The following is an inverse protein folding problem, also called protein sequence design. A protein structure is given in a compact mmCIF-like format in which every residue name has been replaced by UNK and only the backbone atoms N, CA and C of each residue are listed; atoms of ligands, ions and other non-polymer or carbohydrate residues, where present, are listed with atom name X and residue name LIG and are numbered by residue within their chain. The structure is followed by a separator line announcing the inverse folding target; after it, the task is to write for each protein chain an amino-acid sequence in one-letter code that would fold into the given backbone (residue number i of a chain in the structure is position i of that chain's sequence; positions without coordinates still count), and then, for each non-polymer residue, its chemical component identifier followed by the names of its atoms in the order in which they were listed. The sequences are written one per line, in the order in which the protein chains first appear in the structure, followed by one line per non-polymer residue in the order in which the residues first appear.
data_IF_435757751968
#
_entry.id   IF_435757751968
#
_cell.length_a   1.000
_cell.length_b   1.000
_cell.length_c   1.000
_cell.angle_alpha   90.00
_cell.angle_beta   90.00
_cell.angle_gamma   90.00
#
_symmetry.space_group_name_H-M   'P 1'
#
loop_
_entity.id
_entity.type
_entity.pdbx_description
1 polymer ?
#
# COMPACT_ATOMS: atom_id res chain seq x y z
N UNK A 1 7.96 3.37 -11.32
CA UNK A 1 7.34 3.46 -9.81
C UNK A 1 6.03 2.05 -9.45
N UNK A 2 6.11 1.62 -8.53
CA UNK A 2 5.18 0.22 -8.35
C UNK A 2 3.87 0.66 -7.99
N UNK A 3 3.09 -0.39 -7.54
CA UNK A 3 2.08 -0.20 -6.58
C UNK A 3 1.32 -1.52 -6.26
N UNK A 4 1.11 -1.08 -5.02
CA UNK A 4 0.48 -2.79 -4.20
C UNK A 4 -0.80 -2.36 -3.05
N UNK A 5 -1.28 -3.58 -2.88
CA UNK A 5 -1.61 -3.63 -1.59
C UNK A 5 -1.80 -5.16 -0.37
N UNK A 6 -2.14 -4.81 0.30
CA UNK A 6 -1.70 -6.01 1.19
C UNK A 6 -3.18 -5.97 2.35
N UNK A 7 -3.46 -7.18 2.75
CA UNK A 7 -4.39 -7.86 3.68
C UNK A 7 -4.45 -8.58 4.40
N UNK A 8 -5.24 -9.21 5.14
CA UNK A 8 -5.08 -10.45 5.85
C UNK A 8 -5.14 -11.99 5.02
N UNK A 9 -5.89 -11.57 3.93
CA UNK A 9 -6.29 -12.20 3.08
C UNK A 9 -5.31 -12.90 1.96
N UNK A 10 -4.21 -11.81 1.72
CA UNK A 10 -3.31 -11.48 0.91
C UNK A 10 -2.35 -10.91 0.72
N UNK A 11 -1.85 -10.53 -0.47
CA UNK A 11 -1.47 -9.06 -1.03
C UNK A 11 -1.17 -9.21 -2.48
N UNK A 12 -1.85 -7.87 -3.16
CA UNK A 12 -2.20 -7.93 -4.98
C UNK A 12 -0.92 -8.44 -5.46
N UNK A 13 -0.79 -8.57 -6.72
CA UNK A 13 0.17 -8.44 -7.79
C UNK A 13 0.63 -7.25 -7.66
N UNK A 14 1.91 -7.44 -7.85
CA UNK A 14 2.71 -5.91 -8.18
C UNK A 14 2.35 -5.04 -8.98
N UNK A 15 1.99 -3.59 -9.61
CA UNK A 15 1.74 -3.37 -10.00
C UNK A 15 2.44 -2.60 -10.80
N UNK A 16 3.37 -2.25 -12.02
CA UNK A 16 4.41 -1.53 -12.52
C UNK A 16 3.72 0.05 -13.08
N UNK A 17 3.69 0.63 -12.26
CA UNK A 17 3.03 2.43 -13.18
C UNK A 17 4.33 3.04 -13.96
N UNK A 18 3.62 3.25 -15.26
CA UNK A 18 4.06 4.31 -16.52
C UNK A 18 4.15 5.57 -16.30
N UNK A 19 5.25 6.39 -16.25
CA UNK A 19 5.08 7.55 -16.48
C UNK A 19 4.38 8.43 -14.75
N UNK A 20 3.91 9.77 -14.97
CA UNK A 20 3.81 10.29 -13.96
C UNK A 20 1.99 10.04 -13.89
N UNK A 21 1.64 10.25 -12.25
CA UNK A 21 0.43 9.37 -12.02
C UNK A 21 -0.41 10.83 -11.56
N UNK A 22 -1.57 10.60 -12.11
CA UNK A 22 -2.56 11.78 -12.19
C UNK A 22 -3.66 10.82 -11.33
N UNK A 23 -5.00 11.53 -10.67
CA UNK A 23 -6.50 11.20 -10.21
C UNK A 23 -7.16 9.94 -10.94
N UNK A 24 -7.14 10.33 -12.34
CA UNK A 24 -7.55 8.33 -13.50
C UNK A 24 -6.34 8.02 -13.43
N UNK A 25 -5.22 8.15 -13.42
CA UNK A 25 -4.56 6.77 -13.50
C UNK A 25 -4.32 6.12 -12.31
N UNK A 26 -4.57 6.77 -11.01
CA UNK A 26 -5.06 5.91 -9.77
C UNK A 26 -6.16 5.43 -9.51
N UNK A 27 -7.14 5.94 -10.47
CA UNK A 27 -8.65 5.63 -10.32
C UNK A 27 -8.48 4.15 -11.16
N UNK A 28 -7.81 3.93 -12.39
CA UNK A 28 -7.71 2.85 -13.62
C UNK A 28 -6.98 1.72 -12.92
N UNK A 29 -5.86 2.19 -11.98
CA UNK A 29 -4.88 1.21 -10.99
C UNK A 29 -5.97 0.39 -9.75
N UNK A 30 -6.78 0.77 -9.57
CA UNK A 30 -7.58 0.60 -8.26
C UNK A 30 -9.10 -0.19 -8.83
N UNK A 31 -9.30 0.39 -9.69
CA UNK A 31 -10.18 -0.49 -11.00
C UNK A 31 -10.25 -1.69 -11.52
N UNK A 32 -8.90 -2.15 -11.94
CA UNK A 32 -8.19 -3.07 -13.03
C UNK A 32 -7.87 -4.00 -11.61
N UNK A 33 -7.00 -3.36 -10.69
CA UNK A 33 -6.42 -4.52 -9.55
C UNK A 33 -6.61 -4.24 -8.33
N UNK A 34 -6.87 -3.49 -7.96
CA UNK A 34 -7.19 -3.36 -5.76
C UNK A 34 -8.54 -3.90 -6.78
N UNK A 35 -9.88 -3.27 -6.93
CA UNK A 35 -11.44 -3.96 -6.11
C UNK A 35 -11.29 -5.42 -7.23
N UNK A 36 -10.77 -6.14 -8.27
CA UNK A 36 -11.05 -7.16 -8.43
C UNK A 36 -10.41 -8.22 -7.47
N UNK A 37 -9.25 -7.87 -6.96
CA UNK A 37 -8.49 -8.52 -5.65
C UNK A 37 -9.61 -8.99 -4.36
N UNK A 38 -9.82 -7.11 -4.32
CA UNK A 38 -10.48 -6.92 -2.68
C UNK A 38 -12.03 -8.02 -3.30
N UNK A 39 -12.46 -7.90 -3.84
CA UNK A 39 -13.64 -8.65 -4.16
C UNK A 39 -13.31 -10.21 -4.25
N UNK A 40 -12.63 -11.14 -4.79
CA UNK A 40 -11.80 -12.19 -4.95
C UNK A 40 -11.93 -12.63 -3.48
N UNK A 41 -11.37 -11.14 -2.06
CA UNK A 41 -10.69 -12.26 -1.44
C UNK A 41 -11.88 -11.81 0.03
N UNK A 42 -12.25 -10.31 0.25
CA UNK A 42 -12.91 -9.92 0.53
C UNK A 42 -14.43 -9.91 0.46
N UNK A 43 -14.63 -10.35 -0.65
CA UNK A 43 -16.15 -9.54 -1.73
C UNK A 43 -16.83 -8.22 -1.14
N UNK A 44 -17.39 -7.75 -1.02
CA UNK A 44 -17.88 -6.50 -0.95
C UNK A 44 -18.09 -5.66 0.25
N UNK A 45 -17.83 -6.69 1.48
CA UNK A 45 -17.69 -5.82 2.91
C UNK A 45 -16.94 -5.60 3.03
N UNK A 46 -15.73 -4.77 2.51
CA UNK A 46 -14.56 -4.61 2.81
C UNK A 46 -14.54 -2.93 3.44
N UNK A 47 -13.27 -2.52 4.46
CA UNK A 47 -12.78 -1.08 4.47
C UNK A 47 -11.69 -1.08 3.55
N UNK A 48 -11.33 -0.37 2.40
CA UNK A 48 -9.78 -0.05 1.87
C UNK A 48 -9.53 1.03 2.71
N UNK A 49 -8.13 1.32 2.73
CA UNK A 49 -7.22 1.77 3.77
C UNK A 49 -6.20 2.28 2.55
N UNK A 50 -6.25 3.91 2.55
CA UNK A 50 -5.36 4.73 1.45
C UNK A 50 -4.53 5.76 2.24
N UNK A 51 -3.35 6.12 1.40
CA UNK A 51 -2.44 7.36 2.15
C UNK A 51 -3.50 9.02 2.10
N UNK A 52 -3.01 9.93 2.37
CA UNK A 52 -3.70 11.21 1.61
C UNK A 52 -3.10 12.06 0.60
N UNK A 53 -2.22 11.12 -0.56
CA UNK A 53 -2.07 11.72 -1.14
C UNK A 53 -2.92 12.11 -2.19
N UNK A 54 -1.86 13.65 -2.99
CA UNK A 54 -3.47 14.66 -3.53
C UNK A 54 -4.24 13.85 -4.98
N UNK A 55 -3.37 12.82 -5.26
CA UNK A 55 -4.43 12.09 -6.04
C UNK A 55 -5.26 11.13 -5.48
N UNK A 56 -5.08 10.48 -4.62
CA UNK A 56 -5.95 10.12 -3.68
C UNK A 56 -6.96 10.38 -3.27
N UNK A 57 -6.49 11.60 -2.98
CA UNK A 57 -7.46 12.58 -1.69
C UNK A 57 -8.62 13.59 -2.54
N UNK A 58 -8.13 13.19 -4.12
CA UNK A 58 -8.89 13.97 -5.26
C UNK A 58 -10.67 14.19 -4.97
N UNK A 59 -11.30 14.74 -5.39
CA UNK A 59 -12.51 15.17 -5.50
C UNK A 59 -12.90 13.95 -6.25
N UNK A 60 -12.15 14.04 -8.00
CA UNK A 60 -12.61 12.74 -8.75
C UNK A 60 -12.21 11.31 -8.11
N UNK A 61 -11.00 10.82 -7.00
CA UNK A 61 -10.86 9.28 -6.86
C UNK A 61 -11.99 9.16 -5.50
N UNK A 62 -12.15 10.07 -4.55
CA UNK A 62 -12.94 10.24 -3.87
C UNK A 62 -14.60 9.84 -4.33
N UNK A 63 -14.88 10.32 -5.29
CA UNK A 63 -16.22 10.39 -6.19
C UNK A 63 -16.15 9.20 -6.44
N UNK A 64 -15.20 8.70 -7.55
CA UNK A 64 -15.33 6.84 -7.86
C UNK A 64 -15.36 6.52 -7.03
N UNK A 65 -14.66 6.29 -5.30
CA UNK A 65 -14.74 4.99 -4.67
C UNK A 65 -16.28 5.07 -3.80
N UNK A 66 -16.75 6.58 -3.87
CA UNK A 66 -17.96 7.14 -3.40
C UNK A 66 -19.42 5.98 -4.15
N UNK A 67 -19.17 6.20 -5.48
CA UNK A 67 -20.53 5.74 -6.52
C UNK A 67 -20.05 3.84 -6.51
N UNK A 68 -18.99 3.37 -6.08
CA UNK A 68 -18.80 2.25 -6.22
C UNK A 68 -19.25 1.44 -4.65
N UNK A 69 -19.89 2.46 -3.58
CA UNK A 69 -19.75 1.79 -2.12
C UNK A 69 -18.84 1.60 -1.31
N UNK A 70 -17.58 1.74 -1.73
CA UNK A 70 -16.47 1.21 -1.00
C UNK A 70 -16.16 2.07 -0.11
N UNK A 71 -16.00 1.48 0.96
CA UNK A 71 -15.61 2.52 2.34
C UNK A 71 -14.48 2.44 2.47
N UNK A 72 -13.96 4.01 2.21
CA UNK A 72 -12.55 4.21 2.97
C UNK A 72 -12.26 4.97 4.19
N UNK A 73 -10.92 4.08 5.13
CA UNK A 73 -10.64 4.01 6.16
C UNK A 73 -10.31 5.81 6.16
N UNK A 74 -11.09 6.55 7.35
CA UNK A 74 -10.37 7.66 7.13
C UNK A 74 -9.07 7.71 8.33
N UNK A 75 -7.91 8.04 7.30
CA UNK A 75 -6.67 8.22 7.68
C UNK A 75 -6.33 9.52 8.18
N UNK A 76 -5.65 9.71 8.97
CA UNK A 76 -4.58 11.12 9.17
C UNK A 76 -3.43 11.94 7.97
N UNK A 77 -3.70 12.68 8.51
CA UNK A 77 -2.70 13.68 7.58
C UNK A 77 -1.46 13.15 7.81
N UNK A 78 0.06 13.13 7.07
CA UNK A 78 1.58 13.03 7.52
C UNK A 78 1.55 11.80 8.76
N UNK A 79 1.22 10.66 8.16
CA UNK A 79 1.06 9.48 9.46
C UNK A 79 1.41 8.54 8.52
N UNK A 80 3.00 8.48 7.57
CA UNK A 80 3.44 7.31 7.47
C UNK A 80 4.04 6.24 8.50
N UNK A 81 4.27 6.24 9.31
CA UNK A 81 4.54 5.28 10.70
C UNK A 81 3.01 4.44 10.92
N UNK A 82 1.67 5.07 10.50
CA UNK A 82 0.75 4.33 10.81
C UNK A 82 0.15 3.31 9.34
N UNK A 83 1.43 3.48 8.68
CA UNK A 83 0.66 2.42 7.15
C UNK A 83 1.30 1.48 7.29
N UNK A 84 1.06 0.45 7.30
CA UNK A 84 1.73 -1.02 7.97
C UNK A 84 2.49 -1.14 6.45
N UNK A 85 1.94 -0.52 4.84
CA UNK A 85 2.53 -1.26 3.26
C UNK A 85 4.22 -0.56 3.54
N UNK A 86 4.62 0.75 4.36
CA UNK A 86 5.83 1.22 4.42
C UNK A 86 6.79 0.85 4.63
N UNK A 87 6.34 -0.30 5.88
CA UNK A 87 7.39 -1.27 6.20
C UNK A 87 7.48 -2.78 5.04
N UNK A 88 6.29 -2.62 4.36
CA UNK A 88 6.81 -3.78 3.28
C UNK A 88 7.60 -2.87 2.38
N UNK A 89 7.53 -1.87 2.09
CA UNK A 89 8.03 -1.18 1.15
C UNK A 89 9.82 -1.13 1.94
N UNK A 90 10.38 -1.08 2.84
CA UNK A 90 11.33 -1.60 3.38
C UNK A 90 11.70 -2.25 3.32
N UNK A 91 10.83 -3.81 3.40
CA UNK A 91 11.49 -5.03 3.48
C UNK A 91 11.83 -5.06 2.01
N UNK A 92 11.25 -4.29 1.02
CA UNK A 92 11.66 -5.08 -0.03
C UNK A 92 12.74 -4.14 -0.52
N UNK A 93 13.07 -3.05 -0.24
CA UNK A 93 14.62 -2.34 -0.18
C UNK A 93 15.67 -2.76 0.28
N UNK A 94 15.41 -3.41 1.14
CA UNK A 94 16.70 -4.78 1.73
C UNK A 94 16.93 -5.86 1.39
N UNK A 95 15.63 -6.49 0.60
CA UNK A 95 15.93 -7.69 -0.20
C UNK A 95 16.71 -7.26 -1.33
N UNK A 96 15.75 -6.45 -1.91
CA UNK A 96 16.53 -6.01 -3.21
C UNK A 96 18.13 -5.49 -3.28
N UNK A 97 18.49 -4.64 -2.60
CA UNK A 97 19.66 -3.98 -2.36
C UNK A 97 20.23 -4.65 -0.96
N UNK A 98 20.38 -5.89 -1.29
CA UNK A 98 20.90 -6.66 -0.41
C UNK A 98 22.43 -7.64 -0.38
N UNK A 99 23.26 -7.45 0.27
CA UNK A 99 24.77 -7.84 0.19
C UNK A 99 25.29 -6.28 -1.11
N UNK A 100 24.91 -5.09 -0.95
CA UNK A 100 25.53 -3.81 -1.64
C UNK A 100 25.04 -4.31 -3.15
N UNK A 101 23.90 -4.90 -3.53
CA UNK A 101 23.27 -5.29 -4.80
C UNK A 101 22.94 -3.87 -5.40
N UNK A 102 23.64 -3.56 -7.01
CA UNK A 102 23.38 -3.00 -8.22
C UNK A 102 22.51 -3.16 -9.02
N UNK A 103 21.95 -1.77 -9.74
CA UNK A 103 21.06 -2.65 -10.85
C UNK A 103 21.60 -1.35 -11.76
N UNK A 104 21.50 -1.87 -12.69
CA UNK A 104 22.16 -0.91 -14.45
C UNK A 104 20.95 -0.44 -15.15
N UNK A 105 19.88 -0.59 -15.50
CA UNK A 105 18.37 -0.42 -15.97
C UNK A 105 17.48 -0.69 -15.19
N UNK A 106 16.08 0.28 -15.71
CA UNK A 106 14.98 0.03 -15.04
C UNK A 106 14.55 -1.67 -14.80
N UNK A 107 14.40 -2.04 -16.31
CA UNK A 107 13.81 -3.40 -16.39
C UNK A 107 14.74 -4.42 -15.46
N UNK A 108 16.22 -4.34 -14.87
CA UNK A 108 16.76 -5.11 -13.99
C UNK A 108 16.08 -5.12 -12.77
N UNK A 109 15.98 -3.26 -12.57
CA UNK A 109 15.35 -3.16 -10.91
C UNK A 109 13.69 -3.70 -10.91
N UNK A 110 13.36 -3.32 -11.45
CA UNK A 110 11.91 -3.76 -11.87
C UNK A 110 11.36 -5.59 -11.37
N UNK A 111 12.43 -6.23 -12.07
CA UNK A 111 12.29 -7.49 -12.23
C UNK A 111 12.91 -8.26 -10.66
N UNK A 112 13.81 -7.62 -10.36
CA UNK A 112 14.03 -7.61 -8.68
C UNK A 112 13.09 -7.25 -7.78
N UNK A 113 12.50 -5.83 -7.73
CA UNK A 113 11.08 -5.76 -7.41
C UNK A 113 10.57 -6.61 -7.05
N UNK A 114 10.19 -7.03 -8.04
CA UNK A 114 8.62 -8.15 -8.64
C UNK A 114 9.09 -9.51 -7.95
N UNK A 115 10.36 -9.77 -7.90
CA UNK A 115 11.51 -10.82 -7.32
C UNK A 115 11.02 -11.04 -5.78
N UNK A 116 11.32 -9.53 -5.23
CA UNK A 116 11.46 -9.43 -3.87
C UNK A 116 9.96 -9.22 -3.40
N UNK A 117 8.97 -8.79 -4.00
CA UNK A 117 7.39 -8.57 -3.68
C UNK A 117 6.47 -10.06 -3.71
N UNK A 118 7.36 -10.62 -4.27
CA UNK A 118 6.65 -12.56 -4.43
C UNK A 118 7.48 -12.91 -2.90
N UNK A 119 8.27 -12.89 -3.00
CA UNK A 119 9.02 -13.41 -1.54
C UNK A 119 9.00 -12.73 -0.51
N UNK A 120 7.71 -11.45 -0.29
CA UNK A 120 7.27 -11.17 0.59
C UNK A 120 6.13 -12.24 1.04
N UNK A 121 6.24 -12.80 2.41
CA UNK A 121 5.76 -13.99 3.15
C UNK A 121 4.48 -13.11 3.79
N UNK A 122 3.14 -13.96 3.91
CA UNK A 122 2.20 -13.90 4.54
C UNK A 122 1.95 -13.35 5.92
N UNK A 123 3.37 -14.37 6.59
CA UNK A 123 3.77 -14.45 8.10
C UNK A 123 4.56 -12.59 8.15
N UNK A 124 5.45 -12.22 7.06
CA UNK A 124 5.39 -10.80 7.20
C UNK A 124 4.62 -9.45 6.95
N UNK A 125 3.37 -10.15 6.43
CA UNK A 125 2.36 -9.06 6.15
C UNK A 125 1.37 -8.94 7.51
N UNK A 126 0.70 -10.49 7.77
CA UNK A 126 0.18 -10.38 9.13
C UNK A 126 0.68 -9.98 10.16
N UNK A 127 1.87 -10.13 10.95
CA UNK A 127 2.22 -9.52 11.73
C UNK A 127 2.39 -7.67 11.44
N UNK A 128 2.47 -7.52 10.41
CA UNK A 128 2.40 -5.67 10.56
C UNK A 128 0.54 -5.31 10.59
N UNK A 129 0.47 -6.17 10.13
CA UNK A 129 -1.06 -5.75 10.23
C UNK A 129 -1.68 -5.93 11.82
N UNK A 130 -1.04 -6.49 12.51
CA UNK A 130 -1.45 -7.10 13.58
C UNK A 130 -1.07 -5.86 14.62
N UNK A 131 -0.05 -5.53 14.18
CA UNK A 131 1.01 -4.27 14.76
C UNK A 131 -0.14 -2.93 15.08
N UNK A 132 -0.89 -2.67 14.31
CA UNK A 132 -1.73 -1.58 14.24
C UNK A 132 -2.41 -1.45 15.55
N UNK A 133 -3.08 -1.84 15.93
CA UNK A 133 -3.43 -1.23 17.55
C UNK A 133 -2.46 -1.06 18.33
N UNK A 134 -1.04 -0.94 18.23
CA UNK A 134 -0.05 -0.44 18.88
C UNK A 134 0.37 0.57 18.67
N UNK A 135 0.55 0.98 17.09
CA UNK A 135 0.53 2.34 16.77
C UNK A 135 -0.37 2.93 17.09
N UNK A 136 -2.14 2.57 16.55
CA UNK A 136 -2.62 3.64 16.98
C UNK A 136 -2.58 4.04 18.46
N UNK A 137 -2.27 2.86 19.58
CA UNK A 137 -1.90 3.40 20.79
C UNK A 137 -1.03 4.47 21.52
N UNK A 138 0.26 4.22 20.26
CA UNK A 138 1.26 4.86 20.22
C UNK A 138 0.98 6.25 19.97
N UNK A 139 0.24 7.03 18.88
CA UNK A 139 0.12 8.22 18.60
C UNK A 139 -0.88 9.03 19.34
N UNK A 140 -1.94 8.20 19.69
CA UNK A 140 -2.82 8.46 21.23
C UNK A 140 -2.09 9.24 22.23
N UNK A 141 -1.24 8.33 22.45
CA UNK A 141 -0.11 8.26 23.83
C UNK A 141 0.64 9.79 23.39
N UNK A 142 0.78 9.85 22.29
CA UNK A 142 1.89 11.09 21.79
C UNK A 142 1.22 12.23 21.94
N UNK A 143 -0.12 12.71 21.83
CA UNK A 143 -0.62 13.78 21.00
C UNK A 143 -0.78 13.74 19.72
N UNK A 144 -0.71 12.61 19.03
CA UNK A 144 -0.48 12.80 17.33
C UNK A 144 1.09 13.45 16.78
N UNK A 145 2.30 12.97 18.16
CA UNK A 145 3.59 13.16 17.76
C UNK A 145 4.23 11.76 17.28
N UNK A 146 5.21 11.31 16.33
CA UNK A 146 5.86 10.66 15.63
C UNK A 146 5.89 9.31 16.46
N UNK A 147 5.56 8.23 15.76
CA UNK A 147 5.51 7.00 16.78
C UNK A 147 7.44 6.32 16.44
N UNK A 148 7.31 5.41 16.39
CA UNK A 148 8.97 4.53 16.59
C UNK A 148 8.89 3.39 15.37
N UNK A 149 7.83 3.80 14.64
CA UNK A 149 7.27 2.38 13.45
C UNK A 149 7.95 3.31 12.29
#
# INVERSE_FOLDING_TARGET
MVWGAIGYEGKLELVVLEGRQASHHYIWTVSEHMLPFAHRNYGTDFVFMQDNASIHASYETTDFFKELGVTLLAWPARSPDLNPIENVWALLADKVYSHGKQYHSVPELTAAVMKAWDSVTMKEITTLLDSMGKRCFEVAKKLDDKTHY
#
